data_IF_249531955231
#
_entry.id   IF_249531955231
#
_cell.length_a   1.000
_cell.length_b   1.000
_cell.length_c   1.000
_cell.angle_alpha   90.00
_cell.angle_beta   90.00
_cell.angle_gamma   90.00
#
_symmetry.space_group_name_H-M   'P 1'
#
loop_
_entity.id
_entity.type
_entity.pdbx_description
1 polymer ?
#
# COMPACT_ATOMS: atom_id res chain seq x y z
N UNK A 1 16.13 -69.91 28.44
CA UNK A 1 15.29 -68.79 28.44
C UNK A 1 14.31 -68.54 27.41
N UNK A 2 12.77 -68.42 27.85
CA UNK A 2 11.68 -68.83 26.92
C UNK A 2 11.09 -67.20 25.93
N UNK A 3 10.66 -67.93 24.75
CA UNK A 3 10.46 -66.85 23.69
C UNK A 3 9.40 -66.10 24.01
N UNK A 4 8.71 -65.88 25.08
CA UNK A 4 7.71 -65.33 25.80
C UNK A 4 8.15 -64.07 26.55
N UNK A 5 9.59 -64.13 26.94
CA UNK A 5 10.25 -62.96 27.83
C UNK A 5 10.90 -62.36 26.83
N UNK A 6 11.14 -62.60 25.45
CA UNK A 6 11.86 -61.52 24.54
C UNK A 6 11.06 -60.57 23.88
N UNK A 7 9.59 -61.34 23.04
CA UNK A 7 8.16 -60.02 22.91
C UNK A 7 7.57 -59.03 24.03
N UNK A 8 8.07 -59.36 24.84
CA UNK A 8 7.69 -58.26 26.17
C UNK A 8 8.76 -57.48 26.00
N UNK A 9 9.83 -57.38 26.38
CA UNK A 9 11.37 -56.81 26.08
C UNK A 9 11.01 -56.13 24.78
N UNK A 10 10.98 -56.34 23.79
CA UNK A 10 10.46 -55.73 22.52
C UNK A 10 9.41 -54.75 22.39
N UNK A 11 8.81 -55.07 22.96
CA UNK A 11 7.63 -53.68 23.06
C UNK A 11 7.31 -52.67 23.87
N UNK A 12 8.32 -52.89 25.37
CA UNK A 12 8.71 -51.74 26.16
C UNK A 12 9.44 -50.93 25.65
N UNK A 13 10.56 -51.48 24.61
CA UNK A 13 11.46 -50.44 24.08
C UNK A 13 11.16 -49.21 23.13
N UNK A 14 10.62 -50.04 22.26
CA UNK A 14 9.76 -49.27 21.49
C UNK A 14 8.56 -48.02 21.54
N UNK A 15 7.82 -48.33 23.01
CA UNK A 15 6.69 -47.24 23.35
C UNK A 15 7.76 -45.95 23.99
N UNK A 16 8.87 -46.52 25.25
CA UNK A 16 9.34 -45.90 25.18
C UNK A 16 10.10 -44.64 24.21
N UNK A 17 10.95 -45.66 23.64
CA UNK A 17 11.52 -44.83 22.50
C UNK A 17 10.82 -43.36 21.66
N UNK A 18 9.42 -43.82 21.45
CA UNK A 18 8.66 -43.12 20.89
C UNK A 18 7.81 -41.56 21.89
N UNK A 19 7.64 -42.06 22.90
CA UNK A 19 7.72 -41.13 24.23
C UNK A 19 8.91 -40.07 24.04
N UNK A 20 10.39 -40.63 24.14
CA UNK A 20 11.08 -39.88 24.03
C UNK A 20 11.01 -38.56 22.52
N UNK A 21 10.78 -39.54 21.76
CA UNK A 21 10.69 -38.29 20.35
C UNK A 21 9.68 -36.97 20.24
N UNK A 22 8.55 -37.91 20.96
CA UNK A 22 6.96 -36.77 20.56
C UNK A 22 7.58 -35.48 21.88
N UNK A 23 8.10 -35.83 22.84
CA UNK A 23 8.25 -34.94 24.12
C UNK A 23 9.63 -33.84 23.85
N UNK A 24 10.58 -34.35 23.00
CA UNK A 24 11.91 -33.69 22.88
C UNK A 24 11.85 -32.67 21.12
N UNK A 25 10.64 -32.82 20.53
CA UNK A 25 9.92 -32.38 19.43
C UNK A 25 10.81 -30.44 19.47
N UNK A 26 11.86 -29.88 19.03
CA UNK A 26 12.25 -28.89 19.26
C UNK A 26 10.85 -28.11 18.82
N UNK A 27 10.39 -27.23 19.36
CA UNK A 27 9.18 -26.46 18.90
C UNK A 27 9.87 -25.68 17.55
N UNK A 28 8.68 -26.02 16.36
CA UNK A 28 9.41 -25.39 15.10
C UNK A 28 9.81 -24.00 15.17
N UNK A 29 10.89 -23.21 14.88
CA UNK A 29 11.14 -21.65 15.25
C UNK A 29 9.66 -21.12 14.39
N UNK A 30 8.49 -20.63 15.51
CA UNK A 30 7.97 -19.69 15.15
C UNK A 30 8.71 -18.33 14.50
N UNK A 31 8.32 -18.25 13.46
CA UNK A 31 8.91 -16.76 12.16
C UNK A 31 7.60 -16.10 12.58
N UNK A 32 8.53 -15.14 13.66
CA UNK A 32 7.77 -13.91 14.23
C UNK A 32 8.17 -13.19 13.55
N UNK A 33 7.09 -12.88 12.46
CA UNK A 33 6.26 -11.78 11.94
C UNK A 33 5.82 -10.78 12.68
N UNK A 34 6.68 -9.92 13.08
CA UNK A 34 6.54 -8.76 13.74
C UNK A 34 5.15 -7.97 12.99
N UNK A 35 4.13 -8.60 13.98
CA UNK A 35 2.77 -7.89 13.35
C UNK A 35 2.89 -6.47 13.31
N UNK A 36 3.25 -5.91 12.30
CA UNK A 36 2.76 -4.34 12.78
C UNK A 36 1.73 -4.27 13.16
N UNK A 37 1.78 -3.49 14.22
CA UNK A 37 0.70 -3.30 15.19
C UNK A 37 -0.24 -2.79 14.12
N UNK A 38 -1.41 -3.15 14.25
CA UNK A 38 -2.51 -2.85 13.33
C UNK A 38 -2.89 -0.87 14.10
N UNK A 39 -2.59 -0.53 14.11
CA UNK A 39 -2.82 1.19 14.10
C UNK A 39 -4.18 0.91 13.81
N UNK A 40 -5.14 1.55 14.60
CA UNK A 40 -5.84 1.53 13.65
C UNK A 40 -6.16 2.39 12.80
N UNK A 41 -6.74 2.22 11.62
CA UNK A 41 -6.21 2.32 10.51
C UNK A 41 -6.57 3.89 10.37
N UNK A 42 -6.13 4.69 10.75
CA UNK A 42 -6.22 6.45 11.16
C UNK A 42 -5.45 7.00 9.75
N UNK A 43 -6.56 7.89 9.17
CA UNK A 43 -5.78 8.84 8.33
C UNK A 43 -4.66 9.81 8.88
N UNK A 44 -3.45 10.15 8.08
CA UNK A 44 -2.65 11.45 8.22
C UNK A 44 -3.59 13.08 8.71
N UNK A 45 -3.49 13.33 10.09
CA UNK A 45 -3.94 14.61 10.14
C UNK A 45 -3.81 15.52 9.53
N UNK A 46 -4.54 16.40 8.64
CA UNK A 46 -4.05 17.41 7.73
C UNK A 46 -3.73 17.16 6.44
N UNK A 47 -3.56 16.13 5.98
CA UNK A 47 -2.97 15.28 4.86
C UNK A 47 -4.09 15.13 4.24
N UNK A 48 -4.39 15.64 3.05
CA UNK A 48 -5.68 15.09 2.14
C UNK A 48 -5.64 15.62 0.75
N UNK A 49 -6.12 14.36 -0.14
CA UNK A 49 -6.23 14.51 -1.93
C UNK A 49 -7.38 14.86 -2.12
N UNK A 50 -7.00 15.39 -3.36
CA UNK A 50 -8.53 16.20 -3.90
C UNK A 50 -8.53 15.63 -5.50
N UNK A 51 -9.37 15.57 -6.02
CA UNK A 51 -8.58 15.02 -7.65
C UNK A 51 -9.96 16.70 -8.22
N UNK A 52 -9.69 17.27 -9.61
CA UNK A 52 -10.95 17.70 -10.46
C UNK A 52 -10.32 17.23 -11.65
N UNK A 53 -11.00 17.16 -12.04
CA UNK A 53 -10.84 16.98 -14.01
C UNK A 53 -10.44 18.08 -14.60
N UNK A 54 -9.28 18.27 -15.54
CA UNK A 54 -8.80 19.20 -16.11
C UNK A 54 -8.88 19.06 -17.73
N UNK A 55 -8.99 17.89 -18.14
CA UNK A 55 -9.52 17.81 -19.83
C UNK A 55 -10.29 16.56 -19.77
N UNK A 56 -10.92 16.57 -21.22
CA UNK A 56 -12.27 15.39 -21.39
C UNK A 56 -11.33 14.60 -22.89
N UNK A 57 -10.62 14.99 -23.42
CA UNK A 57 -9.66 14.32 -24.39
C UNK A 57 -8.16 14.94 -24.89
N UNK A 58 -7.42 14.02 -23.87
CA UNK A 58 -7.35 12.71 -23.45
C UNK A 58 -7.86 13.20 -22.23
N UNK A 59 -8.58 11.94 -21.40
CA UNK A 59 -9.47 12.58 -20.44
C UNK A 59 -8.26 12.92 -19.22
N UNK A 60 -8.47 14.16 -18.40
CA UNK A 60 -7.17 14.19 -17.54
C UNK A 60 -8.13 14.36 -16.02
N UNK A 61 -7.25 14.21 -14.73
CA UNK A 61 -7.45 14.19 -13.65
C UNK A 61 -6.31 15.18 -12.87
N UNK A 62 -6.52 16.45 -12.17
CA UNK A 62 -5.86 16.77 -11.49
C UNK A 62 -5.44 16.38 -10.17
N UNK A 63 -4.58 15.57 -9.78
CA UNK A 63 -4.65 15.35 -8.18
C UNK A 63 -3.56 16.06 -7.56
N UNK A 64 -4.55 17.12 -6.90
CA UNK A 64 -4.21 18.23 -5.89
C UNK A 64 -3.97 17.24 -3.80
N UNK A 65 -2.32 17.63 -3.73
CA UNK A 65 -2.16 16.91 -2.34
C UNK A 65 -2.29 18.53 -1.29
N UNK A 66 -2.83 18.25 -0.60
CA UNK A 66 -2.85 19.69 0.20
C UNK A 66 -2.49 19.24 1.89
N UNK A 67 -1.38 20.07 2.23
CA UNK A 67 -1.43 19.79 4.02
C UNK A 67 -2.28 20.96 4.37
N UNK A 68 -2.96 21.07 5.33
CA UNK A 68 -4.08 21.52 6.08
C UNK A 68 -3.43 21.76 7.80
N UNK A 69 -2.10 21.37 7.55
CA UNK A 69 -1.80 21.25 9.10
C UNK A 69 -0.87 23.15 9.46
N UNK A 70 -1.07 23.63 10.31
CA UNK A 70 -1.25 25.10 10.67
C UNK A 70 0.79 25.65 10.85
N UNK A 71 1.36 24.70 10.98
CA UNK A 71 2.80 24.05 11.46
C UNK A 71 3.83 23.10 10.94
N UNK A 72 3.24 22.25 10.64
CA UNK A 72 3.24 20.59 10.37
C UNK A 72 4.01 20.82 8.90
N UNK A 73 5.60 20.75 8.82
CA UNK A 73 5.59 19.78 7.74
C UNK A 73 5.77 18.70 6.97
N UNK A 74 5.53 18.22 6.02
CA UNK A 74 5.24 16.35 5.55
C UNK A 74 5.68 16.64 4.46
N UNK A 75 6.70 15.17 4.96
CA UNK A 75 7.41 14.97 3.22
C UNK A 75 7.16 13.34 3.34
N UNK A 76 6.20 12.60 1.62
CA UNK A 76 6.04 11.68 1.95
C UNK A 76 6.84 11.28 0.48
N UNK A 77 6.76 9.83 0.68
CA UNK A 77 7.28 8.59 -0.37
C UNK A 77 5.79 8.70 -1.19
N UNK A 78 5.98 9.11 -2.74
CA UNK A 78 4.86 9.02 -3.95
C UNK A 78 4.45 7.88 -4.28
N UNK A 79 5.43 6.53 -4.08
CA UNK A 79 4.99 5.28 -3.95
C UNK A 79 3.57 4.81 -3.43
N UNK A 80 2.90 4.25 -4.31
CA UNK A 80 1.57 3.48 -3.61
C UNK A 80 0.65 4.76 -3.65
N UNK A 81 0.29 6.12 -4.16
CA UNK A 81 0.06 7.55 -4.15
C UNK A 81 -0.43 8.05 -5.17
N UNK A 82 -1.41 8.62 -5.36
CA UNK A 82 -1.72 9.21 -6.69
C UNK A 82 -0.96 10.09 -7.41
N UNK A 83 0.09 10.23 -6.33
CA UNK A 83 1.49 11.22 -7.20
C UNK A 83 2.30 10.04 -7.72
N UNK A 84 2.30 9.11 -7.27
CA UNK A 84 3.31 7.64 -8.00
C UNK A 84 2.77 7.65 -9.59
N UNK A 85 4.27 7.86 -10.05
CA UNK A 85 3.60 7.64 -11.76
C UNK A 85 2.90 6.33 -12.59
N UNK A 86 3.54 5.52 -11.42
CA UNK A 86 2.62 4.15 -11.84
C UNK A 86 1.26 3.76 -11.17
N UNK A 87 0.87 4.78 -10.54
CA UNK A 87 -1.03 5.00 -9.94
C UNK A 87 -1.58 4.00 -10.51
N UNK A 88 -1.93 4.43 -11.58
CA UNK A 88 -3.25 4.02 -12.46
C UNK A 88 -3.11 2.59 -12.53
N UNK A 89 -1.64 2.08 -12.79
CA UNK A 89 -1.56 0.38 -12.94
C UNK A 89 -1.64 -0.51 -11.30
N UNK A 90 -1.31 0.19 -10.68
CA UNK A 90 -0.90 -0.07 -8.83
C UNK A 90 -2.91 -0.53 -8.19
N UNK A 91 -3.73 0.31 -8.72
CA UNK A 91 -4.90 -0.15 -8.11
C UNK A 91 -5.10 0.93 -7.71
N UNK A 92 -4.34 1.92 -7.51
CA UNK A 92 -4.89 3.34 -6.83
C UNK A 92 -5.73 3.76 -7.11
N UNK A 93 -6.35 4.03 -8.28
CA UNK A 93 -7.68 4.63 -8.47
C UNK A 93 -8.54 3.84 -8.79
N UNK A 94 -9.85 3.92 -8.73
CA UNK A 94 -10.99 3.33 -9.19
C UNK A 94 -12.28 3.93 -9.48
N UNK A 95 -12.31 3.42 -10.41
CA UNK A 95 -13.29 3.88 -11.59
C UNK A 95 -14.10 3.14 -11.52
N UNK A 96 -15.68 3.55 -11.57
CA UNK A 96 -17.32 2.99 -11.63
C UNK A 96 -17.85 3.72 -12.71
N UNK A 97 -18.33 2.90 -14.03
CA UNK A 97 -19.27 3.69 -14.52
C UNK A 97 -19.92 4.43 -14.17
N UNK A 98 -20.74 5.54 -14.68
CA UNK A 98 -21.35 6.34 -13.53
C UNK A 98 -22.92 6.03 -14.33
N UNK A 99 -22.86 5.69 -15.46
CA UNK A 99 -24.55 5.25 -15.66
C UNK A 99 -24.71 3.82 -15.37
N UNK A 100 -23.74 2.75 -15.49
CA UNK A 100 -24.25 1.35 -15.24
C UNK A 100 -23.90 0.96 -13.26
N UNK A 101 -22.80 1.88 -13.13
CA UNK A 101 -22.11 1.77 -11.67
C UNK A 101 -21.14 0.33 -11.70
N UNK A 102 -21.17 0.34 -12.66
CA UNK A 102 -20.24 -1.54 -13.07
C UNK A 102 -18.47 -0.82 -12.90
N UNK A 103 -17.75 -1.77 -12.06
CA UNK A 103 -16.52 -1.28 -12.32
C UNK A 103 -15.66 -1.45 -12.85
N UNK A 104 -14.22 -0.70 -13.76
CA UNK A 104 -13.68 -0.71 -14.62
C UNK A 104 -12.61 -1.39 -14.28
N UNK A 105 -12.64 -2.59 -14.80
CA UNK A 105 -11.63 -3.48 -14.65
C UNK A 105 -10.28 -3.19 -15.07
N UNK A 106 -9.38 -2.95 -14.07
CA UNK A 106 -7.51 -2.94 -13.92
C UNK A 106 -6.80 -3.58 -13.78
N UNK A 107 -6.23 -4.14 -14.75
CA UNK A 107 -4.82 -5.30 -14.35
C UNK A 107 -4.04 -4.81 -13.84
N UNK A 108 -4.02 -4.97 -12.48
CA UNK A 108 -3.18 -4.53 -11.51
C UNK A 108 -1.79 -5.27 -11.70
N UNK A 109 -0.90 -4.16 -11.99
CA UNK A 109 0.85 -5.07 -12.10
C UNK A 109 1.07 -4.70 -10.76
N UNK A 110 2.49 -6.22 -10.75
CA UNK A 110 3.09 -6.39 -9.20
C UNK A 110 4.23 -5.24 -9.85
N UNK A 111 4.97 -4.43 -9.00
CA UNK A 111 6.36 -3.93 -9.67
C UNK A 111 6.91 -4.46 -8.27
N UNK A 112 8.28 -4.40 -8.85
CA UNK A 112 9.45 -4.59 -8.00
C UNK A 112 10.58 -3.35 -8.26
N UNK A 113 10.35 -1.89 -7.19
CA UNK A 113 11.26 -1.10 -6.97
C UNK A 113 12.62 -0.98 -6.71
N UNK A 114 13.62 -0.18 -7.39
CA UNK A 114 15.05 -0.25 -6.50
C UNK A 114 15.03 0.28 -5.20
N UNK A 115 15.76 -0.29 -4.41
CA UNK A 115 15.98 0.29 -3.02
C UNK A 115 17.31 0.69 -3.02
N UNK A 116 17.22 1.76 -1.92
CA UNK A 116 16.45 2.82 -1.37
C UNK A 116 15.98 3.42 -2.65
N UNK A 117 14.41 3.83 -1.44
CA UNK A 117 13.74 5.07 -2.95
C UNK A 117 14.55 6.77 -3.57
N UNK A 118 14.69 6.77 -4.38
CA UNK A 118 15.56 7.87 -4.12
C UNK A 118 14.92 8.99 -4.20
N UNK A 119 15.83 10.04 -3.94
CA UNK A 119 15.25 11.04 -3.38
C UNK A 119 14.25 12.24 -3.98
N UNK A 120 14.02 11.66 -5.75
CA UNK A 120 12.99 12.69 -6.14
C UNK A 120 11.57 11.89 -6.08
N UNK A 121 11.74 10.56 -5.75
CA UNK A 121 10.23 9.70 -5.14
C UNK A 121 9.44 10.32 -3.79
N UNK A 122 10.67 11.24 -3.05
CA UNK A 122 9.99 12.28 -2.29
C UNK A 122 8.94 13.19 -2.78
N UNK A 123 8.07 13.89 -1.71
CA UNK A 123 7.80 14.96 -2.08
C UNK A 123 7.35 15.35 -0.73
N UNK A 124 7.29 17.31 -0.46
CA UNK A 124 7.59 17.89 0.80
C UNK A 124 6.59 18.68 0.52
N UNK A 125 5.44 18.99 1.32
CA UNK A 125 4.37 19.76 1.28
C UNK A 125 4.55 20.80 2.84
N UNK A 126 5.01 22.38 3.07
CA UNK A 126 4.81 22.84 4.13
C UNK A 126 3.44 22.89 4.30
N UNK A 127 3.29 23.62 5.84
CA UNK A 127 1.94 23.95 5.98
C UNK A 127 1.51 25.35 5.38
N UNK A 128 0.26 24.58 5.17
CA UNK A 128 -0.87 25.50 4.33
C UNK A 128 -0.90 25.44 2.43
N UNK A 129 0.07 24.87 2.57
CA UNK A 129 0.41 24.71 0.83
C UNK A 129 0.25 23.24 0.02
N UNK A 130 0.18 23.38 -1.56
CA UNK A 130 -0.69 22.07 -1.95
C UNK A 130 0.69 21.97 -2.97
N UNK A 131 0.40 20.80 -3.92
CA UNK A 131 1.24 20.02 -4.55
C UNK A 131 -0.11 19.12 -5.97
N UNK A 132 0.65 19.68 -6.55
CA UNK A 132 -0.56 19.33 -8.11
C UNK A 132 -0.23 18.08 -9.46
N UNK A 133 -0.49 16.99 -9.43
CA UNK A 133 0.37 16.71 -10.60
C UNK A 133 -1.14 15.90 -11.41
N UNK A 134 -0.83 16.22 -12.76
CA UNK A 134 -2.11 16.03 -13.57
C UNK A 134 -1.32 14.02 -14.30
N UNK A 135 -2.65 13.35 -14.03
CA UNK A 135 -3.22 11.79 -14.57
C UNK A 135 -3.82 11.69 -15.63
N UNK A 136 -3.34 11.35 -16.48
CA UNK A 136 -4.26 11.14 -18.08
C UNK A 136 -4.83 9.66 -18.12
N UNK A 137 -5.69 9.60 -17.81
CA UNK A 137 -6.52 8.64 -18.21
C UNK A 137 -6.91 8.02 -19.44
N UNK A 138 -5.80 7.97 -19.87
CA UNK A 138 -5.82 7.19 -21.64
C UNK A 138 -4.51 5.97 -21.90
N UNK A 139 -5.21 4.98 -21.06
CA UNK A 139 -4.53 3.81 -21.05
C UNK A 139 -5.39 2.22 -21.52
N UNK A 140 -4.47 1.53 -22.12
CA UNK A 140 -5.37 0.33 -23.00
C UNK A 140 -6.33 -0.61 -21.82
N UNK A 141 -5.99 -0.23 -21.12
CA UNK A 141 -7.40 -1.22 -19.84
C UNK A 141 -8.76 -0.36 -20.20
N UNK A 142 -8.79 1.37 -20.33
CA UNK A 142 -10.06 2.08 -20.48
C UNK A 142 -10.74 1.34 -21.66
N UNK A 143 -11.69 1.44 -21.37
CA UNK A 143 -13.09 1.19 -22.09
C UNK A 143 -13.26 1.72 -23.17
N UNK A 144 -13.22 1.59 -24.48
CA UNK A 144 -12.73 2.50 -25.65
C UNK A 144 -14.33 2.93 -25.82
N UNK A 145 -15.23 2.75 -25.16
CA UNK A 145 -16.81 3.35 -25.76
C UNK A 145 -16.57 5.11 -24.96
N UNK A 146 -16.81 5.90 -26.55
CA UNK A 146 -16.84 7.35 -26.16
C UNK A 146 -18.28 7.86 -26.67
N UNK A 147 -19.10 8.76 -26.35
CA UNK A 147 -18.69 9.08 -25.13
C UNK A 147 -18.93 8.69 -24.04
N UNK A 148 -18.14 9.25 -22.48
CA UNK A 148 -18.49 7.74 -21.42
C UNK A 148 -18.67 8.57 -20.20
N UNK A 149 -18.86 8.30 -19.04
CA UNK A 149 -18.84 8.99 -17.41
C UNK A 149 -18.23 7.70 -17.06
N UNK A 150 -17.52 8.24 -15.84
CA UNK A 150 -16.76 7.04 -14.82
C UNK A 150 -16.63 8.34 -13.06
N UNK A 151 -17.15 7.59 -12.37
CA UNK A 151 -17.05 7.57 -11.11
C UNK A 151 -15.52 7.31 -10.74
N UNK A 152 -14.58 8.86 -10.38
CA UNK A 152 -13.20 8.50 -9.77
C UNK A 152 -12.83 9.01 -8.93
N UNK A 153 -12.32 7.34 -8.06
CA UNK A 153 -11.83 8.48 -6.57
C UNK A 153 -10.08 7.40 -6.31
N UNK A 154 -9.68 7.80 -5.48
CA UNK A 154 -8.28 7.36 -5.13
C UNK A 154 -8.19 7.05 -3.63
N UNK A 155 -7.51 5.40 -3.53
CA UNK A 155 -7.52 5.18 -1.87
C UNK A 155 -6.10 4.24 -1.79
N UNK A 156 -6.00 4.22 -0.82
CA UNK A 156 -4.80 3.83 -0.29
C UNK A 156 -4.15 3.87 0.84
N UNK A 157 -3.04 3.17 0.92
CA UNK A 157 -1.67 3.33 2.36
C UNK A 157 -1.17 4.02 1.47
N UNK A 158 -0.47 5.11 2.56
CA UNK A 158 1.07 5.55 2.33
C UNK A 158 1.97 4.40 3.01
N UNK A 159 3.05 4.49 2.12
CA UNK A 159 4.43 3.40 1.88
C UNK A 159 5.28 4.08 2.71
N UNK A 160 5.10 5.55 3.15
CA UNK A 160 6.33 6.16 4.13
C UNK A 160 5.84 7.62 4.19
N UNK A 161 5.69 7.90 5.39
CA UNK A 161 5.37 9.39 5.23
C UNK A 161 6.10 10.11 6.51
N UNK A 162 7.08 11.64 7.13
CA UNK A 162 7.51 11.74 7.87
C UNK A 162 6.76 13.22 7.94
N UNK A 163 7.02 13.75 9.50
CA UNK A 163 6.40 14.95 9.77
C UNK A 163 7.79 16.22 9.58
N UNK A 164 8.70 16.26 8.77
CA UNK A 164 9.54 17.01 8.61
C UNK A 164 10.15 16.68 7.21
N UNK A 165 11.16 18.03 6.62
CA UNK A 165 11.35 17.97 5.55
C UNK A 165 12.03 17.27 4.72
N UNK A 166 12.11 17.03 3.43
CA UNK A 166 13.05 15.57 2.69
C UNK A 166 14.19 15.87 2.80
N UNK A 167 14.66 16.90 3.10
CA UNK A 167 16.10 16.86 3.64
C UNK A 167 16.87 16.93 5.26
N UNK A 168 16.19 16.38 5.73
CA UNK A 168 15.77 16.32 7.15
C UNK A 168 15.75 14.69 7.17
N UNK A 169 15.06 14.03 6.21
CA UNK A 169 15.10 12.49 5.88
C UNK A 169 16.46 11.73 5.19
N UNK A 170 16.81 11.01 7.08
CA UNK A 170 17.83 10.48 6.85
C UNK A 170 17.71 8.89 5.97
N UNK A 171 19.00 8.62 5.09
CA UNK A 171 18.85 7.98 3.96
C UNK A 171 18.64 6.43 4.80
N UNK A 172 19.03 6.34 6.29
CA UNK A 172 18.68 5.14 6.93
C UNK A 172 16.85 4.77 7.14
N UNK A 173 16.47 6.34 7.27
CA UNK A 173 14.66 6.11 7.45
C UNK A 173 14.54 6.28 5.73
N UNK A 174 14.77 6.83 5.05
CA UNK A 174 14.61 6.29 3.52
C UNK A 174 14.74 4.28 3.29
N UNK A 175 15.59 4.24 3.69
CA UNK A 175 16.24 2.79 3.23
C UNK A 175 15.10 2.39 3.57
N UNK A 176 14.91 2.29 5.53
CA UNK A 176 13.45 1.77 6.10
C UNK A 176 12.18 2.54 5.97
N UNK A 177 12.12 3.22 4.72
CA UNK A 177 10.58 4.02 4.79
C UNK A 177 9.58 3.06 5.09
N UNK A 178 9.71 2.07 5.66
CA UNK A 178 8.02 1.31 6.44
C UNK A 178 8.53 1.14 7.73
N UNK A 179 9.23 1.59 8.43
CA UNK A 179 9.41 1.66 9.43
C UNK A 179 8.81 3.37 10.32
N UNK A 180 8.71 4.19 9.26
CA UNK A 180 8.11 5.48 9.01
C UNK A 180 6.87 4.97 10.26
N UNK A 181 6.98 6.81 11.01
CA UNK A 181 5.87 6.65 12.11
C UNK A 181 4.56 6.81 11.65
N UNK A 182 4.30 7.33 10.67
CA UNK A 182 3.16 7.38 9.67
C UNK A 182 2.57 6.35 8.77
N UNK A 183 3.74 5.64 8.20
CA UNK A 183 3.45 4.39 7.24
C UNK A 183 2.30 3.76 8.06
N UNK A 184 1.95 3.71 6.41
CA UNK A 184 0.38 2.17 6.64
C UNK A 184 -0.86 2.99 6.84
N UNK A 185 -0.87 4.40 7.14
CA UNK A 185 -2.26 5.56 7.37
C UNK A 185 -2.90 5.23 5.94
N UNK A 186 -4.05 5.76 6.24
CA UNK A 186 -4.94 5.57 5.32
C UNK A 186 -5.03 6.72 4.68
N UNK A 187 -5.28 6.62 3.14
CA UNK A 187 -5.94 7.83 2.44
C UNK A 187 -6.97 7.47 1.18
N UNK A 188 -8.35 8.64 1.28
CA UNK A 188 -9.33 8.36 0.19
C UNK A 188 -9.96 9.76 0.14
N UNK A 189 -9.89 9.90 -1.29
CA UNK A 189 -10.29 11.13 -2.00
C UNK A 189 -11.83 10.97 -2.28
N UNK A 190 -12.25 12.19 -2.20
CA UNK A 190 -13.88 12.15 -2.65
C UNK A 190 -14.00 11.45 -4.00
N UNK A 191 -14.93 10.93 -4.38
CA UNK A 191 -15.46 10.78 -6.09
C UNK A 191 -15.79 12.02 -6.88
N UNK A 192 -15.37 11.82 -8.04
CA UNK A 192 -15.08 12.97 -8.92
C UNK A 192 -15.71 12.22 -10.19
N UNK A 193 -16.36 12.85 -10.97
CA UNK A 193 -17.37 12.57 -12.08
C UNK A 193 -16.59 12.86 -13.35
N UNK A 194 -15.66 12.10 -13.94
CA UNK A 194 -15.05 12.16 -14.83
C UNK A 194 -15.63 11.99 -16.87
N UNK A 195 -15.68 12.97 -16.89
CA UNK A 195 -16.16 13.35 -18.56
C UNK A 195 -15.30 12.56 -19.73
N UNK A 196 -15.33 11.65 -20.56
CA UNK A 196 -14.56 11.29 -21.43
C UNK A 196 -15.69 11.57 -22.64
N UNK A 197 -14.16 12.04 -23.70
CA UNK A 197 -15.15 12.38 -24.92
C UNK A 197 -14.24 11.84 -26.51
#
# INVERSE_FOLDING_TARGET
MNTRTAAIAALAITIFGALYFVTTAPAGSSFHMSSSSSSSATTVPGIEFKLSQISRSPPSILVTLKNHSPSSTYTLLKWGTPLDPLAQNLGVFKLNNADTGEEVSIDIIKISRKMPPPRDALVTIMPGTEESTEVIFDKPWMPNTKPAKYNVRAEGRFMGIWEKSADEVTDDELDDYSAGPLNGRLFKTEEVLMLVQ
#
